data_IF_155003457957
#
_entry.id   IF_155003457957
#
_cell.length_a   1.000
_cell.length_b   1.000
_cell.length_c   1.000
_cell.angle_alpha   90.00
_cell.angle_beta   90.00
_cell.angle_gamma   90.00
#
_symmetry.space_group_name_H-M   'P 1'
#
loop_
_entity.id
_entity.type
_entity.pdbx_description
1 polymer ?
#
# COMPACT_ATOMS: atom_id res chain seq x y z
N UNK A 1 24.53 -0.07 2.71
CA UNK A 1 24.94 -0.35 3.81
C UNK A 1 24.13 0.39 4.76
N UNK A 2 23.08 1.19 4.62
CA UNK A 2 21.95 2.10 5.38
C UNK A 2 20.39 1.18 4.97
N UNK A 3 19.90 0.46 4.26
CA UNK A 3 18.83 0.06 4.44
C UNK A 3 18.26 -0.75 5.84
N UNK A 4 19.87 -1.74 6.32
CA UNK A 4 19.71 -3.00 7.06
C UNK A 4 18.86 -2.25 8.38
N UNK A 5 19.52 -1.37 9.21
CA UNK A 5 19.01 -0.84 10.48
C UNK A 5 17.48 -0.46 10.85
N UNK A 6 17.23 0.20 9.61
CA UNK A 6 15.99 0.93 10.07
C UNK A 6 14.84 -0.42 9.04
N UNK A 7 14.98 -0.91 8.47
CA UNK A 7 14.10 -2.28 8.08
C UNK A 7 14.29 -3.34 9.49
N UNK A 8 14.85 -3.52 9.78
CA UNK A 8 14.98 -4.33 10.97
C UNK A 8 13.98 -3.80 12.59
N UNK A 9 14.39 -2.70 12.50
CA UNK A 9 13.65 -1.41 13.29
C UNK A 9 12.38 -1.54 13.19
N UNK A 10 11.99 -1.74 12.12
CA UNK A 10 10.48 -1.52 10.92
C UNK A 10 9.78 -2.97 11.38
N UNK A 11 10.27 -3.75 10.84
CA UNK A 11 9.50 -5.12 11.44
C UNK A 11 9.76 -5.70 12.55
N UNK A 12 10.33 -4.75 13.66
CA UNK A 12 10.00 -5.36 14.84
C UNK A 12 8.73 -4.38 15.68
N UNK A 13 8.43 -3.71 14.65
CA UNK A 13 6.90 -2.44 15.09
C UNK A 13 6.06 -2.94 14.13
N UNK A 14 6.27 -4.31 13.63
CA UNK A 14 4.52 -4.33 13.13
C UNK A 14 3.29 -4.51 14.08
N UNK A 15 2.06 -4.03 13.56
CA UNK A 15 0.98 -4.05 14.24
C UNK A 15 0.54 -5.30 14.78
N UNK A 16 0.02 -5.95 15.38
CA UNK A 16 -0.16 -7.13 15.70
C UNK A 16 -1.75 -7.45 14.51
N UNK A 17 -1.86 -8.73 13.89
CA UNK A 17 -2.69 -8.91 13.03
C UNK A 17 -3.93 -8.51 13.26
N UNK A 18 -4.82 -8.26 14.38
CA UNK A 18 -6.16 -7.94 14.40
C UNK A 18 -6.35 -5.80 14.11
N UNK A 19 -5.22 -5.55 13.81
CA UNK A 19 -4.90 -4.24 13.55
C UNK A 19 -4.62 -3.88 12.22
N UNK A 20 -3.74 -4.93 11.52
CA UNK A 20 -3.44 -5.19 10.24
C UNK A 20 -5.26 -5.27 9.41
N UNK A 21 -5.60 -6.27 9.97
CA UNK A 21 -7.05 -6.90 9.35
C UNK A 21 -8.31 -6.80 9.66
N UNK A 22 -7.92 -6.01 11.10
CA UNK A 22 -9.75 -5.56 11.44
C UNK A 22 -10.88 -6.78 11.58
N UNK A 23 -11.65 -6.11 11.43
CA UNK A 23 -13.14 -7.34 11.70
C UNK A 23 -14.03 -7.09 10.72
N UNK A 24 -13.68 -6.28 9.39
CA UNK A 24 -14.23 -6.57 8.30
C UNK A 24 -14.24 -8.12 7.57
N UNK A 25 -15.53 -8.56 7.04
CA UNK A 25 -15.01 -9.53 6.40
C UNK A 25 -14.66 -9.89 5.63
N UNK A 26 -14.21 -8.96 4.75
CA UNK A 26 -13.70 -8.55 3.11
C UNK A 26 -12.18 -8.85 3.78
N UNK A 27 -11.58 -8.00 5.03
CA UNK A 27 -10.61 -8.14 5.05
C UNK A 27 -9.76 -9.26 6.03
N UNK A 28 -10.77 -10.66 7.05
CA UNK A 28 -11.11 -11.72 6.89
C UNK A 28 -10.13 -12.82 5.80
N UNK A 29 -11.16 -12.25 4.64
CA UNK A 29 -10.96 -13.11 3.69
C UNK A 29 -9.31 -12.95 3.15
N UNK A 30 -8.96 -11.73 2.93
CA UNK A 30 -7.31 -11.12 2.66
C UNK A 30 -7.05 -12.08 3.34
N UNK A 31 -6.49 -11.71 4.94
CA UNK A 31 -6.29 -12.31 5.76
C UNK A 31 -5.60 -13.95 5.57
N UNK A 32 -6.92 -15.06 5.16
CA UNK A 32 -7.18 -16.26 4.85
C UNK A 32 -6.58 -16.68 3.80
N UNK A 33 -6.17 -15.37 2.72
CA UNK A 33 -5.43 -15.54 1.66
C UNK A 33 -4.02 -15.77 1.60
N UNK A 34 -3.85 -14.45 2.49
CA UNK A 34 -2.43 -14.27 3.23
C UNK A 34 -1.85 -15.57 3.82
N UNK A 35 -2.38 -16.30 4.96
CA UNK A 35 -2.20 -17.50 5.90
C UNK A 35 -1.65 -18.34 4.86
N UNK A 36 -2.86 -19.00 3.74
CA UNK A 36 -2.42 -19.93 2.19
C UNK A 36 -0.93 -19.60 1.65
N UNK A 37 -1.21 -18.20 1.21
CA UNK A 37 0.52 -18.13 0.67
C UNK A 37 1.21 -17.90 1.72
N UNK A 38 1.22 -18.31 3.02
CA UNK A 38 3.05 -18.43 4.35
C UNK A 38 2.94 -20.28 3.94
N UNK A 39 2.17 -20.97 3.10
CA UNK A 39 2.53 -22.81 2.98
C UNK A 39 3.30 -22.44 1.70
N UNK A 40 3.91 -22.27 1.19
CA UNK A 40 4.53 -21.82 0.19
C UNK A 40 5.23 -20.61 -0.22
N UNK A 41 6.37 -20.23 -1.08
CA UNK A 41 7.37 -19.45 -1.53
C UNK A 41 6.82 -18.75 -2.68
N UNK A 42 5.76 -18.94 -3.75
CA UNK A 42 4.83 -17.92 -4.81
C UNK A 42 4.74 -16.65 -4.17
N UNK A 43 5.48 -15.93 -5.45
CA UNK A 43 4.77 -14.88 -5.66
C UNK A 43 3.66 -14.45 -5.37
N UNK A 44 3.60 -13.17 -4.60
CA UNK A 44 2.64 -12.65 -3.90
C UNK A 44 1.89 -11.36 -4.63
N UNK A 45 0.98 -10.68 -5.51
CA UNK A 45 0.44 -9.79 -5.57
C UNK A 45 -0.36 -9.12 -4.66
N UNK A 46 -0.37 -7.84 -4.53
CA UNK A 46 -0.73 -7.04 -3.20
C UNK A 46 -1.58 -5.85 -3.62
N UNK A 47 -2.72 -5.73 -4.06
CA UNK A 47 -3.86 -4.72 -4.88
C UNK A 47 -4.06 -3.90 -3.92
N UNK A 48 -4.39 -2.47 -3.91
CA UNK A 48 -5.03 -1.69 -3.16
C UNK A 48 -4.78 -0.30 -3.42
N UNK A 49 -5.42 0.77 -3.02
CA UNK A 49 -5.23 2.47 -3.20
C UNK A 49 -4.12 2.69 -2.43
N UNK A 50 -3.49 3.97 -2.69
CA UNK A 50 -2.49 4.18 -1.91
C UNK A 50 -3.13 4.80 -0.30
N UNK A 51 -2.09 3.71 0.44
CA UNK A 51 -2.27 4.17 2.22
C UNK A 51 -3.51 3.09 2.69
N UNK A 52 -3.70 2.25 2.32
CA UNK A 52 -4.60 1.02 2.63
C UNK A 52 -3.06 0.09 3.81
N UNK A 53 -2.17 0.43 3.18
CA UNK A 53 -1.10 -0.53 4.19
C UNK A 53 -0.82 -1.69 3.58
N UNK A 54 -0.35 -1.55 2.07
CA UNK A 54 0.75 -2.69 1.25
C UNK A 54 1.32 -3.18 1.88
N UNK A 55 2.67 -1.98 2.16
CA UNK A 55 3.77 -2.68 2.79
C UNK A 55 3.67 -3.40 4.18
N UNK A 56 2.70 -2.75 4.97
CA UNK A 56 2.48 -3.17 6.27
C UNK A 56 1.56 -5.07 6.17
N UNK A 57 1.28 -5.33 5.33
CA UNK A 57 0.86 -6.71 4.74
C UNK A 57 1.94 -7.55 4.14
N UNK A 58 2.95 -6.79 3.36
CA UNK A 58 4.49 -7.55 2.69
C UNK A 58 4.89 -7.75 3.89
N UNK A 59 5.14 -6.77 4.88
CA UNK A 59 6.18 -7.53 6.22
C UNK A 59 5.26 -8.17 6.87
N UNK A 60 4.48 -7.94 7.33
CA UNK A 60 3.56 -9.46 7.50
C UNK A 60 3.91 -10.78 7.13
N UNK A 61 3.32 -11.04 5.51
CA UNK A 61 3.98 -11.97 5.06
C UNK A 61 5.67 -12.50 5.55
N UNK A 62 6.59 -11.48 5.15
CA UNK A 62 8.22 -11.68 5.40
C UNK A 62 8.08 -12.04 7.03
N UNK A 63 7.48 -11.49 7.96
CA UNK A 63 7.75 -12.27 9.25
C UNK A 63 7.16 -13.36 9.50
N UNK A 64 6.27 -13.92 9.11
CA UNK A 64 5.15 -14.89 9.14
C UNK A 64 5.96 -16.17 8.26
N UNK A 65 6.71 -15.72 7.28
CA UNK A 65 7.42 -16.99 6.45
C UNK A 65 8.59 -17.47 6.80
N UNK A 66 9.20 -18.93 6.59
CA UNK A 66 10.08 -19.39 6.24
C UNK A 66 11.85 -18.40 6.26
N UNK A 67 11.14 -17.49 5.42
CA UNK A 67 12.31 -16.35 5.23
C UNK A 67 12.26 -14.84 6.13
N UNK A 68 11.74 -15.33 7.26
CA UNK A 68 11.71 -14.18 8.05
C UNK A 68 12.96 -13.76 8.91
N UNK A 69 13.76 -14.92 8.81
CA UNK A 69 15.38 -14.21 8.84
C UNK A 69 16.26 -13.83 8.08
N UNK A 70 15.95 -13.60 7.00
CA UNK A 70 16.52 -13.28 6.11
C UNK A 70 16.21 -12.02 5.68
N UNK A 71 16.61 -10.86 4.82
CA UNK A 71 16.49 -9.23 4.15
C UNK A 71 15.55 -9.08 3.89
N UNK A 72 14.12 -8.70 4.14
CA UNK A 72 13.34 -7.41 3.75
C UNK A 72 13.81 -6.36 2.66
N UNK A 73 13.88 -6.18 1.17
CA UNK A 73 14.31 -5.16 0.26
C UNK A 73 13.16 -4.90 0.09
N UNK A 74 13.16 -3.52 -0.14
CA UNK A 74 12.53 -2.79 -0.63
C UNK A 74 12.46 -1.79 -1.55
N UNK A 75 11.79 -2.25 -2.87
CA UNK A 75 12.18 -0.82 -4.18
C UNK A 75 10.56 -0.51 -4.92
N UNK A 76 10.86 0.73 -4.64
CA UNK A 76 9.93 1.67 -4.77
C UNK A 76 9.71 2.29 -6.41
N UNK A 77 8.97 1.36 -6.89
CA UNK A 77 9.10 1.20 -8.87
C UNK A 77 8.57 2.76 -9.36
N UNK A 78 7.86 3.31 -8.58
CA UNK A 78 7.92 4.97 -9.39
C UNK A 78 8.86 6.17 -8.73
N UNK A 79 9.72 5.71 -7.79
CA UNK A 79 10.54 6.94 -7.44
C UNK A 79 11.66 7.12 -8.12
N UNK A 80 11.90 6.44 -9.46
CA UNK A 80 13.01 6.92 -10.08
C UNK A 80 12.78 6.39 -11.36
N UNK A 81 13.34 6.63 -12.38
CA UNK A 81 13.22 6.33 -14.10
C UNK A 81 13.71 4.86 -14.07
N UNK A 82 13.22 4.37 -14.86
CA UNK A 82 12.83 2.80 -15.17
C UNK A 82 14.72 2.32 -15.78
N UNK A 83 15.38 2.92 -16.12
CA UNK A 83 16.59 2.70 -16.51
C UNK A 83 17.60 2.80 -15.45
N UNK A 84 17.29 3.64 -14.14
CA UNK A 84 17.73 3.83 -13.09
C UNK A 84 17.54 2.23 -12.20
N UNK A 85 16.09 2.34 -12.08
CA UNK A 85 15.40 1.25 -11.31
C UNK A 85 16.33 -0.32 -11.74
N UNK A 86 16.53 -0.70 -13.50
CA UNK A 86 16.85 -1.55 -13.96
C UNK A 86 18.04 -1.80 -13.43
N UNK A 87 19.27 -0.49 -13.83
CA UNK A 87 20.51 -0.79 -12.70
C UNK A 87 20.55 -1.18 -11.24
N UNK A 88 19.41 -0.36 -10.08
CA UNK A 88 19.06 -0.92 -8.90
C UNK A 88 18.58 -2.06 -9.17
N UNK A 89 17.89 -2.87 -9.54
CA UNK A 89 17.27 -4.34 -9.23
C UNK A 89 18.43 -5.38 -9.94
N UNK A 90 19.10 -4.78 -10.67
CA UNK A 90 19.53 -6.02 -11.11
C UNK A 90 21.25 -5.94 -11.14
N UNK A 91 21.38 -4.77 -10.95
CA UNK A 91 23.12 -4.30 -11.04
C UNK A 91 23.44 -3.60 -12.43
N UNK A 92 24.37 -2.89 -12.18
CA UNK A 92 24.61 -2.37 -13.47
C UNK A 92 26.25 -2.84 -13.70
N UNK A 93 26.99 -3.23 -13.14
CA UNK A 93 28.42 -4.31 -13.89
C UNK A 93 28.29 -5.36 -12.42
N UNK A 94 29.29 -6.28 -12.56
CA UNK A 94 30.23 -7.30 -11.86
C UNK A 94 30.04 -7.03 -10.40
N UNK A 95 30.76 -5.79 -9.90
CA UNK A 95 30.70 -4.99 -8.85
C UNK A 95 29.41 -4.68 -7.76
N UNK A 96 28.54 -4.33 -8.55
CA UNK A 96 27.28 -3.75 -7.72
C UNK A 96 26.05 -4.40 -7.43
N UNK A 97 25.93 -5.11 -6.61
CA UNK A 97 24.99 -6.46 -6.22
C UNK A 97 23.34 -5.23 -6.38
N UNK A 98 22.56 -5.73 -6.95
CA UNK A 98 21.53 -5.20 -7.15
C UNK A 98 20.70 -5.90 -5.89
N UNK A 99 19.22 -5.16 -6.10
CA UNK A 99 18.22 -5.02 -5.01
C UNK A 99 18.00 -6.93 -5.18
N UNK A 100 17.74 -7.58 -6.18
CA UNK A 100 17.83 -8.78 -6.26
C UNK A 100 18.05 -9.79 -5.35
N UNK A 101 19.55 -9.19 -5.57
CA UNK A 101 20.97 -10.50 -4.58
C UNK A 101 20.86 -9.74 -3.44
N UNK A 102 20.55 -8.70 -3.24
CA UNK A 102 20.35 -8.02 -1.51
C UNK A 102 19.48 -8.76 -0.84
N UNK A 103 18.35 -9.31 -1.85
CA UNK A 103 17.14 -9.90 -0.92
C UNK A 103 17.49 -11.07 -0.93
N UNK A 104 18.58 -12.14 -1.10
CA UNK A 104 18.85 -13.75 -1.04
C UNK A 104 18.43 -14.06 -0.03
N UNK A 105 17.55 -15.33 0.14
CA UNK A 105 17.50 -15.93 1.37
C UNK A 105 15.99 -14.98 2.15
N UNK A 106 15.58 -14.09 1.56
CA UNK A 106 14.74 -12.64 2.41
C UNK A 106 13.65 -12.83 1.24
N UNK A 107 13.35 -11.68 1.09
CA UNK A 107 12.00 -10.77 0.41
C UNK A 107 12.29 -9.96 -0.37
N UNK A 108 12.24 -9.65 -1.34
CA UNK A 108 11.64 -8.96 -2.26
C UNK A 108 10.76 -8.12 -2.43
N UNK A 109 9.99 -7.02 -1.98
CA UNK A 109 9.20 -6.34 -2.11
C UNK A 109 9.27 -5.36 -3.24
N UNK A 110 8.52 -5.26 -4.46
CA UNK A 110 8.78 -4.50 -5.39
C UNK A 110 7.48 -3.43 -5.55
N UNK A 111 7.05 -2.67 -4.91
CA UNK A 111 6.01 -1.38 -4.32
C UNK A 111 5.65 -0.67 -5.47
N UNK A 112 4.25 -0.18 -6.17
CA UNK A 112 3.86 0.32 -7.10
C UNK A 112 4.36 -0.19 -8.55
N UNK A 113 4.36 -1.34 -8.88
CA UNK A 113 5.09 -2.23 -9.89
C UNK A 113 4.30 -1.81 -11.33
N UNK A 114 2.76 -0.85 -11.55
CA UNK A 114 2.67 -0.56 -12.27
C UNK A 114 2.99 0.49 -12.92
N UNK A 115 4.28 1.25 -12.02
CA UNK A 115 4.95 2.67 -12.18
C UNK A 115 6.14 2.08 -13.57
N UNK A 116 6.56 0.81 -13.43
CA UNK A 116 7.73 0.57 -14.43
C UNK A 116 7.08 0.52 -15.78
N UNK A 117 8.21 0.71 -16.70
CA UNK A 117 8.16 0.36 -18.38
C UNK A 117 7.74 -0.60 -18.53
N UNK A 118 6.86 -0.94 -19.62
CA UNK A 118 6.53 -2.35 -20.31
C UNK A 118 7.62 -3.28 -20.28
N UNK A 119 8.93 -2.86 -20.40
CA UNK A 119 10.44 -3.73 -20.71
C UNK A 119 10.86 -4.42 -19.67
N UNK A 120 10.43 -3.26 -18.04
CA UNK A 120 11.28 -3.28 -16.68
C UNK A 120 10.01 -4.74 -16.49
N UNK A 121 8.71 -4.54 -16.72
CA UNK A 121 7.85 -5.18 -16.45
C UNK A 121 8.01 -6.35 -16.93
N UNK A 122 8.38 -6.62 -18.33
CA UNK A 122 8.56 -7.84 -19.09
C UNK A 122 9.83 -8.20 -18.28
N UNK A 123 10.66 -7.73 -18.00
CA UNK A 123 12.14 -8.54 -17.16
C UNK A 123 11.58 -9.31 -15.58
N UNK A 124 10.61 -8.58 -15.20
CA UNK A 124 10.17 -8.98 -13.58
C UNK A 124 9.37 -9.89 -13.74
N UNK A 125 8.32 -10.21 -14.92
CA UNK A 125 6.93 -11.15 -15.07
C UNK A 125 8.84 -12.86 -15.53
N UNK A 126 9.36 -12.16 -16.43
CA UNK A 126 10.41 -13.47 -16.98
C UNK A 126 11.22 -13.98 -15.47
N UNK A 127 11.63 -13.14 -14.32
CA UNK A 127 12.07 -13.46 -13.13
C UNK A 127 11.28 -14.29 -12.25
N UNK A 128 9.81 -14.16 -12.36
CA UNK A 128 9.04 -14.63 -11.68
C UNK A 128 8.65 -15.78 -12.32
N UNK A 129 8.40 -16.23 -13.31
CA UNK A 129 8.29 -17.26 -13.95
C UNK A 129 9.39 -18.44 -14.31
N UNK A 130 10.53 -17.97 -14.46
CA UNK A 130 11.64 -18.43 -14.25
C UNK A 130 12.73 -18.96 -13.05
N UNK A 131 12.51 -18.10 -12.14
CA UNK A 131 13.47 -17.87 -10.48
C UNK A 131 14.64 -17.59 -11.09
N UNK A 132 14.65 -17.03 -12.67
CA UNK A 132 16.39 -16.57 -13.37
C UNK A 132 16.74 -15.00 -13.03
N UNK A 133 17.35 -14.24 -12.89
CA UNK A 133 17.63 -13.19 -13.36
C UNK A 133 18.82 -13.10 -14.48
N UNK A 134 19.52 -12.27 -15.35
CA UNK A 134 20.13 -11.59 -16.24
C UNK A 134 21.35 -12.64 -15.96
N UNK A 135 21.51 -12.90 -16.67
CA UNK A 135 23.35 -13.88 -17.30
C UNK A 135 22.69 -15.74 -16.46
N UNK A 136 21.61 -15.83 -16.33
CA UNK A 136 20.86 -17.35 -15.57
C UNK A 136 21.26 -17.25 -14.23
N UNK A 137 21.74 -16.11 -13.34
CA UNK A 137 21.40 -16.46 -11.68
C UNK A 137 20.36 -16.43 -11.34
N UNK A 138 20.16 -17.22 -10.25
CA UNK A 138 18.67 -17.84 -9.54
C UNK A 138 18.18 -16.32 -8.67
N UNK A 139 17.04 -16.02 -8.78
CA UNK A 139 16.35 -15.52 -7.72
C UNK A 139 16.20 -16.33 -6.63
N UNK A 140 17.13 -15.96 -5.41
CA UNK A 140 16.70 -16.95 -4.51
C UNK A 140 16.40 -15.71 -3.16
N UNK A 141 15.07 -14.85 -3.57
CA UNK A 141 14.37 -14.27 -2.79
C UNK A 141 12.77 -14.44 -3.02
N UNK A 142 11.79 -14.68 -1.84
CA UNK A 142 10.36 -14.43 -2.48
C UNK A 142 10.17 -12.93 -2.55
N UNK A 143 9.07 -13.29 -3.83
CA UNK A 143 8.87 -12.04 -4.39
C UNK A 143 7.27 -11.68 -3.88
N UNK A 144 7.33 -10.29 -3.47
CA UNK A 144 5.94 -9.51 -3.00
C UNK A 144 6.09 -8.63 -3.92
N UNK A 145 4.94 -8.22 -4.63
CA UNK A 145 4.45 -7.02 -5.58
C UNK A 145 3.25 -6.58 -5.01
N UNK A 146 3.41 -4.98 -5.05
CA UNK A 146 2.06 -4.13 -4.62
C UNK A 146 1.72 -3.07 -5.74
N UNK A 147 1.11 -2.60 -5.96
CA UNK A 147 0.15 -1.77 -7.01
C UNK A 147 -0.76 -0.92 -6.61
N UNK A 148 -1.37 0.08 -6.93
CA UNK A 148 -2.07 1.19 -6.55
C UNK A 148 -3.32 0.84 -7.58
N UNK A 149 -2.87 0.38 -8.55
CA UNK A 149 -3.84 0.00 -10.26
C UNK A 149 -4.06 -1.31 -10.27
N UNK A 150 -5.37 -1.58 -11.44
CA UNK A 150 -5.82 -2.48 -10.65
C UNK A 150 -5.39 -3.25 -12.19
N UNK A 151 -4.59 -4.29 -12.34
CA UNK A 151 -4.07 -5.05 -13.24
C UNK A 151 -4.43 -5.73 -14.32
N UNK A 152 -5.93 -5.93 -13.88
CA UNK A 152 -7.03 -7.01 -14.68
C UNK A 152 -7.58 -5.77 -15.87
N UNK A 153 -7.37 -4.41 -15.42
CA UNK A 153 -8.36 -3.41 -16.43
C UNK A 153 -7.22 -2.92 -18.01
N UNK A 154 -8.11 -3.28 -18.64
CA UNK A 154 -7.07 -2.34 -20.22
C UNK A 154 -6.73 -1.10 -20.13
N UNK A 155 -6.65 -0.82 -19.63
CA UNK A 155 -6.55 0.86 -18.93
C UNK A 155 -5.35 1.13 -18.26
N UNK A 156 -4.76 -0.12 -17.46
CA UNK A 156 -3.60 -0.10 -15.98
C UNK A 156 -2.18 -0.06 -16.74
N UNK A 157 -1.92 0.52 -18.32
CA UNK A 157 -0.60 0.53 -18.66
C UNK A 157 0.68 -0.63 -18.10
N UNK A 158 0.17 -1.73 -17.62
CA UNK A 158 0.35 -2.69 -17.23
C UNK A 158 0.62 -3.74 -18.41
N UNK A 159 1.66 -4.29 -18.70
CA UNK A 159 1.86 -5.38 -19.51
C UNK A 159 1.06 -6.50 -19.45
N UNK A 160 0.12 -7.09 -20.73
CA UNK A 160 -0.66 -7.71 -20.48
C UNK A 160 -0.07 -9.26 -19.97
N UNK A 161 -0.77 -9.79 -19.12
CA UNK A 161 -0.62 -11.43 -18.27
C UNK A 161 0.36 -11.02 -17.23
N UNK A 162 1.13 -9.89 -17.11
CA UNK A 162 1.88 -9.18 -15.53
C UNK A 162 0.66 -10.03 -14.41
N UNK A 163 -0.09 -9.57 -14.70
CA UNK A 163 -1.02 -10.72 -13.33
C UNK A 163 -1.21 -12.01 -13.41
N UNK A 164 -1.11 -12.41 -14.45
CA UNK A 164 -1.19 -14.08 -14.29
C UNK A 164 0.14 -15.06 -13.98
N UNK A 165 1.23 -14.16 -13.62
CA UNK A 165 2.05 -14.87 -12.99
C UNK A 165 2.40 -14.87 -11.23
N UNK A 166 0.82 -14.63 -10.86
CA UNK A 166 1.03 -14.17 -9.17
C UNK A 166 -0.43 -15.16 -8.77
N UNK A 167 0.27 -16.50 -8.53
CA UNK A 167 -0.94 -17.29 -7.48
C UNK A 167 -1.43 -16.79 -6.76
N UNK A 168 -0.91 -16.21 -6.06
CA UNK A 168 -1.25 -15.16 -4.46
C UNK A 168 -1.78 -13.91 -5.23
N UNK A 169 -3.18 -13.31 -4.85
CA UNK A 169 -3.59 -12.30 -4.97
C UNK A 169 -4.40 -11.79 -3.44
N UNK A 170 -4.06 -10.76 -3.26
CA UNK A 170 -5.27 -9.93 -2.29
C UNK A 170 -5.09 -9.05 -2.54
N UNK A 171 -6.96 -8.30 -2.32
CA UNK A 171 -7.08 -6.93 -2.78
C UNK A 171 -7.62 -6.39 -1.52
N UNK A 172 -6.23 -5.20 -0.88
CA UNK A 172 -6.64 -4.56 0.48
C UNK A 172 -7.84 -3.32 0.17
N UNK A 173 -8.93 -3.83 0.89
CA UNK A 173 -9.90 -2.90 1.16
C UNK A 173 -9.83 -0.96 1.27
N UNK A 174 -9.70 -0.21 0.75
CA UNK A 174 -9.89 0.99 0.73
C UNK A 174 -10.48 1.31 2.23
N UNK A 175 -10.09 2.29 3.31
CA UNK A 175 -11.08 2.50 4.80
C UNK A 175 -12.34 2.85 4.74
N UNK A 176 -13.02 3.10 3.49
CA UNK A 176 -14.45 3.87 3.34
C UNK A 176 -15.35 2.90 3.06
N UNK A 177 -14.73 1.15 3.08
CA UNK A 177 -15.52 -0.21 2.86
C UNK A 177 -14.93 -0.56 4.24
N UNK A 178 -14.26 -0.42 4.62
CA UNK A 178 -14.15 -0.96 6.42
C UNK A 178 -14.28 -0.12 7.51
N UNK A 179 -15.38 0.80 7.71
CA UNK A 179 -15.56 1.50 8.62
C UNK A 179 -15.87 1.36 10.11
N UNK A 180 -15.79 0.23 10.22
CA UNK A 180 -16.09 -0.55 11.35
C UNK A 180 -14.60 -0.96 12.32
N UNK A 181 -13.61 -0.90 11.52
CA UNK A 181 -12.19 -0.88 12.17
C UNK A 181 -11.34 0.24 12.34
N UNK A 182 -12.18 0.91 12.04
CA UNK A 182 -11.63 2.91 12.67
C UNK A 182 -11.46 2.83 13.92
N UNK A 183 -12.40 2.75 14.92
CA UNK A 183 -12.26 3.04 15.81
C UNK A 183 -11.42 2.30 16.90
N UNK A 184 -10.88 0.97 16.55
CA UNK A 184 -9.81 -0.35 16.92
C UNK A 184 -8.41 0.36 16.23
N UNK A 185 -8.54 0.89 15.19
CA UNK A 185 -7.02 1.81 14.18
C UNK A 185 -6.78 3.01 14.81
N UNK A 186 -7.53 3.36 15.28
CA UNK A 186 -7.59 4.68 16.28
C UNK A 186 -7.11 4.36 17.34
N UNK A 187 -7.65 3.69 18.50
CA UNK A 187 -6.79 3.45 19.73
C UNK A 187 -5.40 2.99 19.35
N UNK A 188 -4.92 1.50 18.46
CA UNK A 188 -3.88 1.40 18.19
C UNK A 188 -2.67 2.54 17.70
N UNK A 189 -3.35 3.38 16.95
CA UNK A 189 -2.91 4.59 16.30
C UNK A 189 -2.48 5.61 17.25
N UNK A 190 -3.34 6.23 18.50
CA UNK A 190 -3.17 7.14 19.48
C UNK A 190 -2.05 6.66 20.05
N UNK A 191 -2.18 4.84 20.88
CA UNK A 191 -1.01 4.21 21.65
C UNK A 191 0.34 4.21 20.64
N UNK A 192 0.48 4.13 19.69
CA UNK A 192 1.73 4.18 18.78
C UNK A 192 2.24 5.62 18.72
N UNK A 193 1.36 6.36 18.77
CA UNK A 193 2.05 7.87 18.73
C UNK A 193 2.32 8.69 19.75
N UNK A 194 1.86 8.01 21.38
CA UNK A 194 1.76 8.33 22.08
C UNK A 194 2.90 8.03 22.60
N UNK A 195 3.75 6.73 22.24
CA UNK A 195 4.64 6.14 22.81
C UNK A 195 6.32 6.75 21.79
N UNK A 196 5.84 6.83 20.38
CA UNK A 196 6.87 7.51 19.72
C UNK A 196 7.19 8.76 19.78
N UNK A 197 6.19 9.63 20.59
CA UNK A 197 6.11 11.14 20.56
C UNK A 197 6.38 11.39 22.38
N UNK A 198 6.74 10.61 23.05
CA UNK A 198 6.77 10.00 25.16
C UNK A 198 5.70 11.20 25.40
N UNK A 199 4.42 11.20 24.87
CA UNK A 199 3.04 12.09 25.24
C UNK A 199 2.26 10.98 26.04
N UNK A 200 1.29 11.55 26.59
CA UNK A 200 0.34 10.75 27.07
C UNK A 200 -0.43 10.44 25.98
N UNK A 201 -1.64 8.95 25.59
CA UNK A 201 -2.11 8.91 25.13
C UNK A 201 -3.46 9.81 25.27
N UNK A 202 -4.30 10.46 24.36
CA UNK A 202 -5.51 10.70 24.69
C UNK A 202 -6.51 9.73 24.63
N UNK A 203 -7.36 9.85 24.75
CA UNK A 203 -9.15 9.38 24.61
C UNK A 203 -9.77 10.59 23.53
N UNK A 204 -10.22 9.68 22.58
CA UNK A 204 -10.69 10.42 21.50
C UNK A 204 -12.59 10.33 21.90
N UNK A 205 -12.82 11.34 21.88
CA UNK A 205 -14.40 11.67 22.43
C UNK A 205 -15.16 10.86 21.16
N UNK A 206 -15.86 10.56 21.22
CA UNK A 206 -17.67 9.86 20.80
C UNK A 206 -17.31 10.40 19.20
N UNK A 207 -17.65 12.30 19.36
CA UNK A 207 -18.20 13.24 18.60
C UNK A 207 -17.03 12.76 17.41
N UNK A 208 -15.75 12.66 17.91
CA UNK A 208 -14.32 12.81 16.95
C UNK A 208 -14.79 11.31 16.26
N UNK A 209 -14.84 10.16 16.65
CA UNK A 209 -14.85 8.98 16.14
C UNK A 209 -16.05 8.36 15.18
N UNK A 210 -16.95 9.34 15.34
CA UNK A 210 -18.34 9.57 14.51
C UNK A 210 -18.10 10.01 13.46
N UNK A 211 -17.12 11.37 13.39
CA UNK A 211 -16.82 11.98 12.29
C UNK A 211 -15.67 10.91 11.02
N UNK A 212 -14.96 10.39 11.94
CA UNK A 212 -14.28 9.47 11.59
C UNK A 212 -14.55 8.58 11.13
N UNK A 213 -15.75 7.76 11.18
CA UNK A 213 -16.44 6.63 10.71
C UNK A 213 -17.42 7.35 9.60
N UNK A 214 -17.61 8.50 9.50
CA UNK A 214 -18.63 8.99 8.61
C UNK A 214 -17.61 9.53 7.37
N UNK A 215 -16.27 9.86 7.15
CA UNK A 215 -15.53 10.09 6.72
C UNK A 215 -15.44 9.18 5.32
N UNK A 216 -15.09 9.70 3.98
CA UNK A 216 -14.27 8.69 3.21
C UNK A 216 -12.90 8.29 3.15
N UNK A 217 -11.70 9.21 3.61
CA UNK A 217 -10.68 8.70 3.92
C UNK A 217 -10.39 8.39 2.50
N UNK A 218 -10.17 9.51 1.60
CA UNK A 218 -9.13 9.47 0.24
C UNK A 218 -7.84 9.33 0.54
N UNK A 219 -7.32 9.25 1.66
CA UNK A 219 -5.51 8.71 1.61
C UNK A 219 -5.65 7.35 2.16
N UNK A 220 -6.58 6.80 2.71
CA UNK A 220 -6.92 5.90 3.61
C UNK A 220 -6.29 5.74 4.96
N UNK A 221 -5.29 5.09 5.39
CA UNK A 221 -4.84 4.58 6.80
C UNK A 221 -3.92 5.53 7.07
N UNK A 222 -2.78 5.97 5.86
CA UNK A 222 -2.39 7.24 6.03
C UNK A 222 -2.71 8.62 5.90
N UNK A 223 -3.57 8.84 5.73
CA UNK A 223 -4.45 9.79 6.18
C UNK A 223 -5.06 10.13 7.37
N UNK A 224 -5.77 9.21 8.07
CA UNK A 224 -5.70 8.54 9.05
C UNK A 224 -4.71 8.86 10.51
N UNK A 225 -3.60 7.90 9.98
CA UNK A 225 -2.38 7.87 10.97
C UNK A 225 -1.98 9.52 11.03
N UNK A 226 -2.13 10.50 9.79
CA UNK A 226 -1.63 12.10 10.02
C UNK A 226 -2.64 12.75 10.68
N UNK A 227 -3.86 12.32 10.93
CA UNK A 227 -4.92 12.82 11.88
C UNK A 227 -4.65 12.76 13.13
N UNK A 228 -4.60 11.37 13.36
CA UNK A 228 -4.43 10.86 15.13
C UNK A 228 -2.83 11.24 15.59
N UNK A 229 -1.84 11.46 14.32
CA UNK A 229 -0.33 12.30 14.66
C UNK A 229 -0.63 13.18 15.33
N UNK A 230 -1.48 14.15 14.62
CA UNK A 230 -1.38 15.83 14.78
C UNK A 230 -2.36 15.73 16.31
N UNK A 231 -3.33 15.13 16.80
CA UNK A 231 -3.88 15.13 18.12
C UNK A 231 -2.99 15.11 18.92
N UNK A 232 -2.32 13.75 19.05
CA UNK A 232 -1.45 13.47 19.98
C UNK A 232 -0.19 14.61 20.20
N UNK A 233 -0.35 15.13 18.88
CA UNK A 233 1.15 16.31 19.44
C UNK A 233 0.64 17.46 19.82
N UNK A 234 -0.80 17.82 19.81
CA UNK A 234 -1.10 19.19 19.67
C UNK A 234 -2.13 19.23 20.98
N UNK A 235 -2.69 17.80 21.21
CA UNK A 235 -3.30 17.74 22.46
C UNK A 235 -4.85 18.41 22.22
N UNK A 236 -5.02 18.73 21.46
CA UNK A 236 -6.30 20.14 20.79
C UNK A 236 -7.59 19.15 20.41
N UNK A 237 -7.86 18.07 20.76
CA UNK A 237 -8.76 17.08 20.16
C UNK A 237 -9.85 18.01 19.48
N UNK A 238 -10.64 18.49 20.42
CA UNK A 238 -11.69 19.53 20.17
C UNK A 238 -11.59 20.30 18.98
N UNK A 239 -10.47 21.39 19.10
CA UNK A 239 -9.96 22.11 17.51
C UNK A 239 -9.46 21.49 16.42
N UNK A 240 -9.10 20.02 16.39
CA UNK A 240 -8.55 19.64 15.67
C UNK A 240 -10.02 18.58 14.82
N UNK A 241 -11.34 18.13 15.86
CA UNK A 241 -12.37 17.28 15.49
C UNK A 241 -12.93 18.70 14.87
N UNK A 242 -13.12 19.90 14.92
CA UNK A 242 -13.40 21.17 14.33
C UNK A 242 -12.96 21.37 12.91
N UNK A 243 -11.58 21.63 12.80
CA UNK A 243 -10.93 21.51 11.62
C UNK A 243 -11.02 20.35 10.84
N UNK A 244 -10.99 18.90 11.24
CA UNK A 244 -11.52 18.18 10.49
C UNK A 244 -12.88 18.18 9.45
N UNK A 245 -14.31 18.77 10.32
CA UNK A 245 -15.18 18.72 9.74
C UNK A 245 -15.54 19.59 8.85
N UNK A 246 -14.69 21.15 9.09
CA UNK A 246 -14.45 21.89 8.00
C UNK A 246 -13.75 21.72 6.76
N UNK A 247 -12.75 20.61 6.69
CA UNK A 247 -11.91 20.51 5.40
C UNK A 247 -12.42 19.12 4.97
N UNK A 248 -13.16 18.41 5.88
CA UNK A 248 -13.95 17.73 4.99
C UNK A 248 -15.36 18.35 4.17
N UNK A 249 -15.49 18.85 4.71
CA UNK A 249 -17.52 19.36 4.51
C UNK A 249 -16.30 20.98 3.19
N UNK A 250 -15.66 21.14 2.83
CA UNK A 250 -14.81 22.09 1.89
C UNK A 250 -14.81 20.76 0.63
N UNK A 251 -13.64 19.59 1.19
CA UNK A 251 -14.04 19.07 -0.10
C UNK A 251 -14.72 18.40 -0.76
N UNK A 252 -16.05 17.73 0.04
CA UNK A 252 -17.13 17.69 -0.46
C UNK A 252 -17.69 18.64 -1.60
N UNK A 253 -17.84 19.78 -0.95
CA UNK A 253 -18.50 21.34 -1.89
C UNK A 253 -17.37 21.04 -3.25
N UNK A 254 -16.65 20.98 -3.02
CA UNK A 254 -15.38 20.61 -4.52
C UNK A 254 -15.66 20.03 -5.03
N UNK A 255 -15.91 18.31 -4.83
CA UNK A 255 -16.27 17.39 -5.10
C UNK A 255 -17.37 17.25 -5.93
N UNK A 256 -18.64 18.18 -5.41
CA UNK A 256 -20.09 18.19 -5.78
C UNK A 256 -19.78 19.10 -6.83
N UNK A 257 -19.05 20.24 -7.01
CA UNK A 257 -18.76 21.17 -7.93
C UNK A 257 -18.33 20.75 -9.43
N UNK A 258 -17.06 20.13 -9.24
CA UNK A 258 -16.84 19.18 -10.07
C UNK A 258 -17.41 17.78 -10.99
N UNK A 259 -18.12 17.39 -10.22
CA UNK A 259 -19.30 16.33 -10.58
C UNK A 259 -20.53 17.05 -10.83
N UNK A 260 -20.72 18.13 -11.16
CA UNK A 260 -21.69 18.92 -11.46
C UNK A 260 -21.21 19.76 -12.75
N UNK A 261 -19.91 20.25 -12.67
CA UNK A 261 -19.78 20.43 -13.94
C UNK A 261 -19.43 19.58 -15.01
N UNK A 262 -19.14 18.54 -14.42
CA UNK A 262 -18.83 17.69 -15.28
C UNK A 262 -20.31 16.91 -15.89
N UNK A 263 -21.22 17.21 -15.28
CA UNK A 263 -22.90 16.88 -16.11
C UNK A 263 -23.12 18.10 -16.71
N UNK A 264 -23.01 19.28 -16.72
CA UNK A 264 -23.10 20.20 -17.60
C UNK A 264 -22.56 20.21 -18.78
N UNK A 265 -21.35 19.79 -18.65
CA UNK A 265 -20.51 19.62 -19.80
C UNK A 265 -21.01 18.43 -20.75
N UNK A 266 -21.19 17.68 -20.27
CA UNK A 266 -22.03 16.31 -20.55
C UNK A 266 -23.06 16.37 -21.90
N UNK A 267 -24.02 17.71 -20.90
CA UNK A 267 -25.42 18.18 -21.55
C UNK A 267 -24.98 19.19 -22.71
N UNK A 268 -24.24 19.47 -22.56
CA UNK A 268 -23.46 20.66 -23.57
C UNK A 268 -23.25 19.92 -24.46
N UNK A 269 -22.56 18.64 -24.78
CA UNK A 269 -22.13 18.05 -25.82
C UNK A 269 -23.13 17.24 -26.68
N UNK A 270 -24.06 16.68 -25.81
CA UNK A 270 -25.60 15.74 -26.37
C UNK A 270 -26.49 16.68 -26.94
N UNK A 271 -26.47 18.14 -26.72
CA UNK A 271 -27.55 19.29 -27.62
C UNK A 271 -26.65 19.61 -29.00
N UNK A 272 -25.37 19.66 -28.86
CA UNK A 272 -24.59 20.16 -29.91
C UNK A 272 -24.64 18.56 -31.31
N UNK A 273 -25.38 17.59 -30.70
CA UNK A 273 -25.24 16.19 -31.52
C UNK A 273 -26.10 15.67 -31.86
N UNK A 274 -27.39 16.87 -31.78
CA UNK A 274 -28.93 16.80 -32.27
C UNK A 274 -28.59 17.64 -32.77
N UNK A 275 -27.73 18.45 -33.68
CA UNK A 275 -28.22 20.00 -34.63
C UNK A 275 -27.51 19.74 -35.74
N UNK A 276 -26.60 18.93 -36.18
CA UNK A 276 -26.44 18.44 -37.00
C UNK A 276 -26.87 17.29 -38.16
#
# INVERSE_FOLDING_TARGET
>A
MIADAADSARLSQLPLAEFIFGSTSGMHEVRKILEGALEDDLPVLIEGESGTGKEVVARYLHVHSERAGGPFVRVNCGAISSRLLDGEMFGQDSAASGSVVLAANGTLFLDEIAEMDSALQHKVAHALKTGQVRNGSSVNARIVCATSVDLTGAVSGASPGLSSHFEHRVRLLPLRERKQDIPQLCEYLVEKFARNFGRTAPRLKPQVLDAFQQWNWPGNIRELENWIARIVIFGTEETMGNEFRRQTAGREGVAMARHHALRLNAGRMRRTRRQV
#
